data_IF_519442235295
#
_entry.id   IF_519442235295
#
_cell.length_a   1.000
_cell.length_b   1.000
_cell.length_c   1.000
_cell.angle_alpha   90.00
_cell.angle_beta   90.00
_cell.angle_gamma   90.00
#
_symmetry.space_group_name_H-M   'P 1'
#
loop_
_entity.id
_entity.type
_entity.pdbx_description
1 polymer ?
#
# COMPACT_ATOMS: atom_id res chain seq x y z
N UNK A 1 -4.76 -11.62 -7.34
CA UNK A 1 -5.19 -10.75 -6.25
C UNK A 1 -5.48 -9.16 -5.96
N UNK A 2 -6.70 -9.22 -5.84
CA UNK A 2 -7.71 -7.77 -5.41
C UNK A 2 -6.79 -6.21 -5.04
N UNK A 3 -7.44 -5.65 -5.49
CA UNK A 3 -6.19 -4.12 -5.77
C UNK A 3 -6.26 -3.35 -4.21
N UNK A 4 -7.28 -4.00 -3.57
CA UNK A 4 -7.38 -3.34 -1.85
C UNK A 4 -6.49 -4.13 -1.01
N UNK A 5 -6.60 -5.61 -1.64
CA UNK A 5 -5.39 -6.30 -1.04
C UNK A 5 -4.21 -5.90 -1.07
N UNK A 6 -3.82 -5.27 -2.23
CA UNK A 6 -2.40 -4.83 -2.56
C UNK A 6 -2.70 -3.73 -1.88
N UNK A 7 -3.25 -3.07 -2.12
CA UNK A 7 -3.04 -1.25 -1.16
C UNK A 7 -2.88 -1.34 0.27
N UNK A 8 -4.04 -2.49 0.78
CA UNK A 8 -3.64 -2.82 2.79
C UNK A 8 -1.99 -3.86 2.57
N UNK A 9 -1.61 -4.65 2.36
CA UNK A 9 -0.31 -5.10 2.47
C UNK A 9 0.89 -3.73 2.31
N UNK A 10 0.62 -3.23 1.11
CA UNK A 10 1.29 -2.04 0.74
C UNK A 10 1.54 -1.00 2.53
N UNK A 11 0.43 -0.86 2.98
CA UNK A 11 0.49 -0.43 3.78
C UNK A 11 0.99 -0.81 5.19
N UNK A 12 0.57 -2.17 5.33
CA UNK A 12 1.41 -2.69 6.74
C UNK A 12 2.89 -2.92 6.06
N UNK A 13 3.28 -2.92 5.32
CA UNK A 13 4.66 -2.90 4.88
C UNK A 13 5.22 -1.33 5.23
N UNK A 14 4.84 -0.47 5.02
CA UNK A 14 4.79 1.20 5.14
C UNK A 14 4.62 1.49 6.92
N UNK A 15 4.07 0.76 7.26
CA UNK A 15 3.57 1.02 9.07
C UNK A 15 4.62 -0.30 9.53
N UNK A 16 5.29 -1.28 9.03
CA UNK A 16 5.76 -2.23 9.76
C UNK A 16 6.86 -2.00 10.93
N UNK A 17 6.83 -1.99 11.96
CA UNK A 17 7.46 -1.22 13.09
C UNK A 17 8.76 -2.07 13.17
N UNK A 18 8.98 -3.26 12.34
CA UNK A 18 10.46 -3.86 12.31
C UNK A 18 11.48 -2.85 11.74
N UNK A 19 10.59 -2.26 10.24
CA UNK A 19 11.81 -1.53 9.47
C UNK A 19 12.24 0.15 10.63
N UNK A 20 13.37 -0.04 11.00
CA UNK A 20 13.87 0.99 11.77
C UNK A 20 14.53 2.41 10.56
N UNK A 21 13.61 2.42 9.45
CA UNK A 21 14.02 3.31 8.67
C UNK A 21 12.60 4.62 8.43
N UNK A 22 13.27 6.12 8.65
CA UNK A 22 11.69 6.67 8.49
C UNK A 22 10.54 6.66 7.83
N UNK A 23 9.42 6.34 8.58
CA UNK A 23 8.11 6.16 7.56
C UNK A 23 8.13 6.80 6.48
N UNK A 24 8.63 7.76 5.87
CA UNK A 24 7.96 8.69 4.95
C UNK A 24 9.52 8.19 3.91
N UNK A 25 10.85 7.25 3.95
CA UNK A 25 10.74 6.81 2.92
C UNK A 25 10.75 5.41 2.88
N UNK A 26 10.40 4.47 3.54
CA UNK A 26 9.72 3.18 3.08
C UNK A 26 9.17 2.84 2.16
N UNK A 27 9.51 1.84 1.38
CA UNK A 27 9.25 1.67 -0.17
C UNK A 27 9.37 -0.01 -0.26
N UNK A 28 8.77 -0.22 -1.20
CA UNK A 28 8.57 -1.74 -1.43
C UNK A 28 8.71 -1.99 -2.82
N UNK A 29 8.78 -3.37 -3.29
CA UNK A 29 9.34 -3.95 -4.80
C UNK A 29 7.75 -4.65 -4.76
N UNK A 30 6.91 -4.63 -5.78
CA UNK A 30 5.40 -5.67 -6.27
C UNK A 30 5.78 -6.68 -5.81
N UNK A 31 6.95 -7.61 -5.73
CA UNK A 31 6.55 -9.06 -5.55
C UNK A 31 6.98 -9.14 -3.97
N UNK A 32 7.40 -8.32 -3.30
CA UNK A 32 7.47 -8.58 -1.66
C UNK A 32 5.93 -8.52 -1.07
N UNK A 33 5.31 -7.72 -1.94
CA UNK A 33 3.71 -7.96 -1.41
C UNK A 33 2.70 -8.80 -1.92
N UNK A 34 3.13 -9.31 -2.65
CA UNK A 34 2.82 -10.53 -3.67
C UNK A 34 1.64 -9.60 -4.62
N UNK A 35 2.25 -8.71 -5.30
CA UNK A 35 1.22 -8.09 -6.70
C UNK A 35 2.25 -8.19 -7.97
N UNK A 36 1.70 -8.48 -8.97
CA UNK A 36 1.78 -8.76 -10.07
C UNK A 36 2.37 -7.08 -10.55
N UNK A 37 3.24 -7.26 -11.87
CA UNK A 37 3.68 -6.05 -12.43
C UNK A 37 2.18 -5.12 -12.95
N UNK A 38 1.29 -5.90 -13.56
CA UNK A 38 0.35 -5.94 -14.31
C UNK A 38 -0.95 -4.74 -13.10
N UNK A 39 -0.56 -5.93 -12.16
CA UNK A 39 -1.82 -5.01 -11.06
C UNK A 39 -0.88 -3.78 -10.62
N UNK A 40 0.17 -3.61 -9.94
CA UNK A 40 1.21 -2.31 -10.22
C UNK A 40 0.77 -1.06 -10.83
N UNK A 41 1.03 -1.53 -12.28
CA UNK A 41 0.65 -0.90 -13.26
C UNK A 41 -0.92 0.03 -13.23
N UNK A 42 -1.80 -0.95 -13.04
CA UNK A 42 -3.15 -0.13 -12.53
C UNK A 42 -2.84 0.44 -11.41
N UNK A 43 -2.74 0.40 -10.51
CA UNK A 43 -2.88 1.02 -9.22
C UNK A 43 -2.00 2.22 -9.88
N UNK A 44 -0.79 2.24 -9.96
CA UNK A 44 -0.10 3.79 -10.41
C UNK A 44 -1.29 4.75 -11.19
N UNK A 45 -1.82 3.69 -12.28
CA UNK A 45 -2.93 4.35 -13.28
C UNK A 45 -4.07 5.28 -13.02
N UNK A 46 -4.31 4.53 -11.54
CA UNK A 46 -5.71 5.16 -10.85
C UNK A 46 -5.11 6.43 -9.98
N UNK A 47 -3.53 6.26 -9.65
CA UNK A 47 -3.05 7.52 -8.68
C UNK A 47 -2.90 6.72 -7.08
N UNK A 48 -2.88 5.41 -6.99
CA UNK A 48 -3.15 4.96 -5.52
C UNK A 48 -1.50 4.90 -4.91
N UNK A 49 -1.19 4.52 -6.36
CA UNK A 49 0.79 4.13 -5.92
C UNK A 49 1.24 5.42 -6.66
N UNK A 50 2.94 5.68 -6.18
CA UNK A 50 3.82 6.31 -6.75
C UNK A 50 4.82 5.68 -6.77
N UNK A 51 6.09 6.12 -7.89
CA UNK A 51 7.08 5.47 -7.72
C UNK A 51 8.23 6.12 -6.87
N UNK A 52 8.55 5.28 -5.86
CA UNK A 52 9.49 6.26 -4.51
C UNK A 52 10.43 5.87 -5.67
N UNK A 53 11.42 5.15 -6.25
CA UNK A 53 12.45 5.13 -6.14
C UNK A 53 12.53 4.20 -7.85
N UNK A 54 13.22 4.63 -8.64
CA UNK A 54 13.15 3.77 -9.74
C UNK A 54 14.99 3.75 -10.33
N UNK A 55 15.79 2.67 -10.78
CA UNK A 55 16.80 2.96 -11.25
C UNK A 55 16.97 1.86 -12.39
N UNK A 56 18.00 1.41 -12.98
CA UNK A 56 18.19 0.47 -13.79
C UNK A 56 17.31 -0.87 -13.77
N UNK A 57 17.74 -1.54 -12.57
CA UNK A 57 18.01 -2.58 -12.06
C UNK A 57 16.67 -3.18 -11.26
N UNK A 58 15.93 -2.31 -10.26
CA UNK A 58 14.72 -1.72 -9.42
C UNK A 58 14.07 -0.98 -9.21
N UNK A 59 12.85 -1.39 -8.92
CA UNK A 59 11.41 -0.61 -9.08
C UNK A 59 11.44 -0.34 -7.33
N UNK A 60 10.64 0.92 -6.74
CA UNK A 60 10.27 0.67 -5.70
C UNK A 60 9.18 1.46 -5.59
N UNK A 61 8.15 1.21 -5.04
CA UNK A 61 6.22 1.51 -5.05
C UNK A 61 6.33 1.99 -3.54
N UNK A 62 5.58 3.23 -3.52
CA UNK A 62 4.93 3.42 -2.30
C UNK A 62 3.69 4.11 -2.43
N UNK A 63 2.39 3.48 -1.28
CA UNK A 63 1.12 4.64 -1.25
C UNK A 63 1.45 6.37 -1.59
N UNK A 64 0.45 5.96 -2.52
CA UNK A 64 0.12 7.63 -2.46
C UNK A 64 -0.54 8.37 -1.29
N UNK A 65 -0.76 9.69 -1.34
CA UNK A 65 -1.61 10.22 -0.25
C UNK A 65 -3.12 9.43 0.00
N UNK A 66 -3.88 9.66 -1.69
CA UNK A 66 -5.23 9.50 -2.40
C UNK A 66 -4.92 7.33 -1.23
N UNK A 67 -4.39 7.15 -1.86
CA UNK A 67 -3.98 5.46 -1.37
C UNK A 67 -4.25 4.93 0.11
N UNK A 68 -3.42 6.27 0.78
CA UNK A 68 -3.34 5.94 2.13
C UNK A 68 -4.27 6.00 2.69
N UNK A 69 -4.82 7.28 2.14
CA UNK A 69 -6.38 7.69 2.77
C UNK A 69 -7.75 5.97 2.36
N UNK A 70 -7.70 6.19 1.10
CA UNK A 70 -8.76 4.73 0.64
C UNK A 70 -8.41 3.53 1.47
N UNK A 71 -7.30 3.27 2.03
CA UNK A 71 -6.88 2.13 2.99
C UNK A 71 -7.39 2.60 4.38
N UNK A 72 -7.26 3.62 4.77
CA UNK A 72 -7.69 4.34 6.05
C UNK A 72 -9.06 4.39 5.98
N UNK A 73 -9.44 4.86 5.04
CA UNK A 73 -11.31 4.90 5.40
C UNK A 73 -11.85 3.51 5.29
N UNK A 74 -11.31 2.63 4.69
CA UNK A 74 -11.84 1.10 4.31
C UNK A 74 -11.67 0.71 5.86
N UNK A 75 -10.55 0.61 6.02
CA UNK A 75 -9.88 0.14 7.52
C UNK A 75 -11.15 0.27 9.10
N UNK A 76 -11.22 1.51 8.35
CA UNK A 76 -11.74 2.11 9.72
C UNK A 76 -13.63 1.85 9.46
N UNK A 77 -14.42 1.85 8.55
CA UNK A 77 -15.19 1.00 7.97
C UNK A 77 -15.37 -0.28 8.52
N UNK A 78 -14.36 -1.07 8.22
CA UNK A 78 -14.53 -2.29 8.59
C UNK A 78 -14.18 -2.42 10.31
N UNK A 79 -13.57 -1.47 11.02
CA UNK A 79 -13.79 -1.48 12.75
C UNK A 79 -15.33 -1.08 13.14
N UNK A 80 -15.79 -0.35 12.42
CA UNK A 80 -16.83 0.27 12.68
C UNK A 80 -18.27 -1.14 12.51
N UNK A 81 -17.70 -1.82 11.81
CA UNK A 81 -19.28 -2.97 11.31
C UNK A 81 -18.73 -4.06 12.17
N UNK A 82 -17.67 -3.95 13.10
CA UNK A 82 -17.47 -4.81 14.13
C UNK A 82 -18.04 -4.33 15.36
N UNK A 83 -18.67 -3.39 15.63
CA UNK A 83 -19.01 -3.23 17.11
C UNK A 83 -20.70 -3.55 16.74
N UNK A 84 -21.11 -4.80 17.70
CA UNK A 84 -22.47 -5.24 17.95
C UNK A 84 -23.26 -4.50 18.25
N UNK A 85 -24.33 -4.36 17.64
CA UNK A 85 -25.12 -3.58 18.36
C UNK A 85 -26.21 -3.57 20.03
N UNK A 86 -25.63 -3.02 20.96
CA UNK A 86 -25.79 -2.89 22.31
C UNK A 86 -27.17 -3.51 22.58
#
# INVERSE_FOLDING_TARGET
>A
MNDMEILRRAYERETDSRDRRPPHIRSWEYYTIGASQKDVRRLLDEGLLIVAVKTSNLTKYKLSDKGRELVWALSMEREFAKIPPA
#
